data_IF_616785972981
#
_entry.id   IF_616785972981
#
_cell.length_a   1.000
_cell.length_b   1.000
_cell.length_c   1.000
_cell.angle_alpha   90.00
_cell.angle_beta   90.00
_cell.angle_gamma   90.00
#
_symmetry.space_group_name_H-M   'P 1'
#
loop_
_entity.id
_entity.type
_entity.pdbx_description
1 polymer ?
#
# COMPACT_ATOMS: atom_id res chain seq x y z
N UNK A 1 7.14 -6.37 9.25
CA UNK A 1 6.51 -5.59 7.87
C UNK A 1 5.50 -4.21 8.46
N UNK A 2 5.83 -3.28 8.26
CA UNK A 2 4.92 -2.21 8.68
C UNK A 2 4.00 -2.57 7.10
N UNK A 3 2.67 -3.11 7.55
CA UNK A 3 1.36 -2.61 6.41
C UNK A 3 1.47 -1.28 5.95
N UNK A 4 2.00 -0.58 5.35
CA UNK A 4 1.81 1.19 5.02
C UNK A 4 1.61 0.71 3.33
N UNK A 5 -0.17 0.62 3.31
CA UNK A 5 -0.91 0.58 2.16
C UNK A 5 -0.33 2.17 1.68
N UNK A 6 0.50 1.81 0.33
CA UNK A 6 0.37 3.24 -0.48
C UNK A 6 -0.59 4.19 -0.51
N UNK A 7 -0.71 5.00 -0.11
CA UNK A 7 -1.64 6.74 -0.28
C UNK A 7 -2.65 6.42 1.05
N UNK A 8 -2.50 5.72 2.12
CA UNK A 8 -3.17 5.57 2.90
C UNK A 8 -2.63 6.94 4.09
N UNK A 9 -2.75 8.51 4.30
CA UNK A 9 -1.96 8.41 5.17
C UNK A 9 -2.04 8.54 6.55
N UNK A 10 -0.86 8.63 7.35
CA UNK A 10 -0.14 8.46 8.69
C UNK A 10 -1.35 8.64 10.01
N UNK A 11 -2.44 9.58 9.66
CA UNK A 11 -2.91 9.87 11.16
C UNK A 11 -4.41 9.45 11.29
N UNK A 12 -4.17 7.94 11.40
CA UNK A 12 -4.92 6.92 12.07
C UNK A 12 -6.49 7.52 13.02
N UNK A 13 -6.11 8.18 13.81
CA UNK A 13 -6.71 8.69 14.66
C UNK A 13 -7.88 9.68 14.40
N UNK A 14 -7.29 10.76 13.84
CA UNK A 14 -7.68 12.27 13.13
C UNK A 14 -9.12 11.59 12.00
N UNK A 15 -8.28 10.39 11.16
CA UNK A 15 -9.41 9.70 10.10
C UNK A 15 -10.50 9.21 10.96
N UNK A 16 -9.93 8.32 11.81
CA UNK A 16 -11.22 7.59 12.82
C UNK A 16 -12.40 8.06 12.77
N UNK A 17 -11.53 9.51 13.74
CA UNK A 17 -12.95 10.44 14.42
C UNK A 17 -13.83 11.05 13.26
N UNK A 18 -12.62 11.73 12.24
CA UNK A 18 -13.80 12.15 11.09
C UNK A 18 -14.57 11.35 10.10
N UNK A 19 -14.47 9.88 10.66
CA UNK A 19 -15.39 8.90 9.96
C UNK A 19 -16.64 8.70 10.84
N UNK A 20 -16.43 8.79 12.26
CA UNK A 20 -17.27 8.61 13.11
C UNK A 20 -18.23 10.05 13.67
N UNK A 21 -17.88 10.74 13.23
CA UNK A 21 -18.27 12.10 13.59
C UNK A 21 -19.86 12.77 12.25
N UNK A 22 -20.77 13.18 12.65
CA UNK A 22 -22.01 13.56 12.25
C UNK A 22 -21.54 15.06 11.86
N UNK A 23 -21.81 15.03 9.97
CA UNK A 23 -21.23 16.89 9.61
C UNK A 23 -22.20 17.76 10.44
N UNK A 24 -20.91 18.57 9.92
CA UNK A 24 -21.87 20.18 10.70
C UNK A 24 -21.27 20.07 12.46
N UNK A 25 -20.97 18.70 12.78
CA UNK A 25 -20.14 18.81 14.30
C UNK A 25 -19.05 18.88 14.37
N UNK A 26 -18.39 19.20 15.45
CA UNK A 26 -17.10 19.95 15.85
C UNK A 26 -16.92 18.66 16.99
N UNK A 27 -15.72 18.21 16.63
CA UNK A 27 -15.00 16.86 17.43
C UNK A 27 -14.17 17.47 18.80
N UNK A 28 -14.12 16.44 19.60
CA UNK A 28 -13.48 16.48 21.11
C UNK A 28 -11.86 16.68 20.53
N UNK A 29 -11.16 17.35 21.32
CA UNK A 29 -9.79 17.73 20.63
C UNK A 29 -9.27 15.96 20.68
N UNK A 30 -8.24 15.83 19.82
CA UNK A 30 -8.17 14.50 19.05
C UNK A 30 -6.72 14.41 19.33
N UNK A 31 -5.53 13.94 20.27
CA UNK A 31 -4.47 14.25 20.15
C UNK A 31 -3.85 13.00 19.67
N UNK A 32 -2.86 13.42 18.59
CA UNK A 32 -2.14 12.19 17.59
C UNK A 32 -0.36 12.57 17.59
N UNK A 33 -0.18 12.11 16.56
CA UNK A 33 1.50 12.11 17.19
C UNK A 33 2.30 13.20 17.22
N UNK A 34 1.40 14.38 16.39
CA UNK A 34 2.26 15.49 15.94
C UNK A 34 1.76 16.73 16.69
N UNK A 35 0.56 16.45 17.55
CA UNK A 35 -0.21 17.47 18.33
C UNK A 35 -1.90 17.09 18.84
N UNK A 36 -2.40 18.45 18.91
CA UNK A 36 -3.82 18.42 19.05
C UNK A 36 -4.85 19.10 17.67
N UNK A 37 -5.65 17.91 17.54
CA UNK A 37 -6.71 18.74 16.25
C UNK A 37 -7.81 18.69 16.78
N UNK A 38 -8.66 19.79 16.08
CA UNK A 38 -10.13 19.62 16.53
C UNK A 38 -10.65 20.05 14.76
N UNK A 39 -11.75 18.79 14.40
CA UNK A 39 -11.62 18.72 13.07
C UNK A 39 -13.65 18.84 13.45
N UNK A 40 -14.01 19.60 11.89
CA UNK A 40 -15.56 19.43 11.73
C UNK A 40 -15.64 19.02 10.33
N UNK A 41 -16.81 18.01 10.01
CA UNK A 41 -16.87 17.64 9.32
C UNK A 41 -17.71 17.99 8.56
N UNK A 42 -17.46 19.15 6.99
CA UNK A 42 -17.96 19.66 6.33
C UNK A 42 -19.31 19.09 5.57
N UNK A 43 -18.67 17.76 4.73
CA UNK A 43 -20.08 16.86 3.76
C UNK A 43 -19.40 15.59 3.44
N UNK A 44 -19.93 14.67 3.84
CA UNK A 44 -19.76 13.05 3.42
C UNK A 44 -19.82 12.84 1.56
N UNK A 45 -19.30 12.64 0.83
CA UNK A 45 -18.69 12.00 -0.13
C UNK A 45 -19.00 10.83 -0.28
N UNK A 46 -20.65 10.18 -1.17
CA UNK A 46 -20.57 8.85 -1.65
C UNK A 46 -19.39 8.36 -2.21
N UNK A 47 -19.38 7.07 -2.27
CA UNK A 47 -18.37 6.23 -2.68
C UNK A 47 -19.01 5.92 -4.23
N UNK A 48 -18.66 6.20 -5.19
CA UNK A 48 -18.79 6.26 -6.77
C UNK A 48 -18.61 5.07 -6.86
N UNK A 49 -19.18 3.76 -7.09
CA UNK A 49 -18.85 2.42 -6.93
C UNK A 49 -18.08 1.65 -8.95
N UNK A 50 -18.32 2.72 -9.60
CA UNK A 50 -17.84 2.48 -11.01
C UNK A 50 -16.59 2.87 -11.47
N UNK A 51 -16.08 4.11 -10.08
CA UNK A 51 -14.68 4.64 -10.05
C UNK A 51 -13.71 3.66 -9.10
N UNK A 52 -14.61 3.11 -8.43
CA UNK A 52 -13.96 1.96 -6.98
C UNK A 52 -13.82 0.91 -8.16
N UNK A 53 -14.51 0.11 -8.81
CA UNK A 53 -14.28 -1.39 -9.88
C UNK A 53 -12.87 -0.67 -10.70
N UNK A 54 -12.74 0.34 -11.33
CA UNK A 54 -11.75 0.73 -12.08
C UNK A 54 -10.56 0.88 -11.52
N UNK A 55 -10.56 1.60 -10.20
CA UNK A 55 -9.38 1.59 -9.45
C UNK A 55 -8.87 0.12 -8.93
N UNK A 56 -9.79 -0.89 -8.69
CA UNK A 56 -9.41 -1.81 -7.82
C UNK A 56 -8.45 -3.16 -9.07
N UNK A 57 -9.34 -2.75 -10.17
CA UNK A 57 -9.00 -3.45 -11.15
C UNK A 57 -7.67 -3.04 -11.44
N UNK A 58 -7.13 -1.93 -11.81
CA UNK A 58 -5.60 -1.47 -11.84
C UNK A 58 -4.64 -1.86 -10.98
N UNK A 59 -5.07 -1.48 -9.83
CA UNK A 59 -4.44 -1.84 -8.60
C UNK A 59 -3.67 -3.30 -8.23
N UNK A 60 -4.94 -4.53 -8.32
CA UNK A 60 -4.58 -5.54 -8.65
C UNK A 60 -4.10 -5.82 -10.03
N UNK A 61 -3.71 -5.00 -11.14
CA UNK A 61 -2.71 -5.26 -12.13
C UNK A 61 -1.22 -5.26 -11.46
N UNK A 62 -0.72 -4.14 -10.49
CA UNK A 62 0.24 -3.86 -9.82
C UNK A 62 0.80 -4.87 -9.24
N UNK A 63 -0.50 -5.11 -7.97
CA UNK A 63 0.02 -5.94 -6.92
C UNK A 63 0.06 -7.39 -7.98
N UNK A 64 -0.59 -7.71 -8.71
CA UNK A 64 -0.01 -9.13 -9.50
C UNK A 64 0.95 -9.21 -9.89
N UNK A 65 1.62 -8.04 -10.41
CA UNK A 65 3.12 -7.80 -11.02
C UNK A 65 4.11 -7.97 -9.99
N UNK A 66 3.67 -7.42 -9.32
CA UNK A 66 4.88 -7.34 -7.67
C UNK A 66 4.76 -8.84 -7.18
N UNK A 67 4.01 -9.26 -6.80
CA UNK A 67 3.96 -11.08 -6.62
C UNK A 67 4.55 -12.09 -7.51
N UNK A 68 4.07 -11.37 -8.67
CA UNK A 68 4.96 -12.54 -9.72
C UNK A 68 6.41 -12.32 -9.58
N UNK A 69 6.92 -10.81 -9.28
CA UNK A 69 8.40 -10.91 -9.70
C UNK A 69 9.19 -11.17 -8.31
N UNK A 70 8.15 -11.18 -7.13
CA UNK A 70 8.48 -11.48 -5.73
C UNK A 70 9.14 -13.64 -5.82
N UNK A 71 7.98 -14.74 -6.27
CA UNK A 71 8.07 -15.59 -6.72
C UNK A 71 8.87 -15.99 -7.82
N UNK A 72 9.14 -15.03 -8.39
CA UNK A 72 9.92 -15.76 -9.85
C UNK A 72 11.46 -15.73 -9.34
N UNK A 73 11.82 -14.28 -8.23
CA UNK A 73 12.90 -13.99 -7.65
C UNK A 73 13.14 -15.13 -6.76
N UNK A 74 12.56 -15.70 -5.61
CA UNK A 74 11.98 -16.85 -5.02
C UNK A 74 12.99 -18.20 -5.62
N UNK A 75 11.98 -18.44 -6.91
CA UNK A 75 12.45 -19.45 -7.65
C UNK A 75 13.78 -19.90 -8.18
N UNK A 76 14.43 -18.46 -8.89
CA UNK A 76 14.98 -18.32 -9.43
C UNK A 76 16.54 -18.89 -8.34
N UNK A 77 16.75 -17.86 -6.62
CA UNK A 77 17.08 -18.12 -5.55
C UNK A 77 17.26 -19.87 -5.58
N UNK A 78 16.27 -20.34 -5.80
CA UNK A 78 15.84 -22.14 -5.44
C UNK A 78 16.99 -22.82 -6.78
N UNK A 79 16.55 -22.62 -7.86
CA UNK A 79 17.31 -23.07 -9.14
C UNK A 79 18.89 -22.91 -8.92
N UNK A 80 19.23 -21.96 -8.32
CA UNK A 80 20.68 -21.45 -8.46
C UNK A 80 21.33 -22.61 -7.46
N UNK A 81 20.66 -22.13 -6.12
CA UNK A 81 21.13 -23.25 -5.27
C UNK A 81 21.46 -24.36 -5.30
N UNK A 82 20.06 -25.34 -5.74
CA UNK A 82 20.18 -26.37 -6.32
C UNK A 82 21.07 -26.95 -7.16
N UNK A 83 21.34 -26.34 -8.35
CA UNK A 83 22.47 -26.78 -9.60
C UNK A 83 23.69 -26.10 -9.09
N UNK A 84 24.44 -27.13 -9.47
CA UNK A 84 25.74 -26.48 -9.26
C UNK A 84 26.23 -25.69 -10.78
N UNK A 85 25.76 -24.44 -10.67
CA UNK A 85 26.40 -23.85 -12.12
C UNK A 85 27.55 -23.16 -12.17
N UNK A 86 28.31 -23.77 -13.30
CA UNK A 86 29.54 -24.03 -13.78
C UNK A 86 29.75 -22.32 -14.60
N UNK A 87 30.00 -21.50 -14.67
CA UNK A 87 30.29 -20.12 -15.34
C UNK A 87 31.32 -19.83 -15.89
N UNK A 88 31.48 -20.30 -17.22
CA UNK A 88 32.89 -19.88 -18.21
C UNK A 88 33.40 -18.57 -18.79
N UNK A 89 31.96 -17.96 -18.77
CA UNK A 89 32.23 -16.51 -19.27
C UNK A 89 33.34 -15.60 -18.87
N UNK A 90 34.31 -15.71 -18.18
CA UNK A 90 35.22 -15.14 -17.63
C UNK A 90 36.52 -15.84 -18.42
N UNK A 91 36.51 -17.15 -18.85
CA UNK A 91 37.45 -17.49 -19.97
C UNK A 91 37.21 -16.94 -21.50
N UNK A 92 36.25 -16.50 -21.80
CA UNK A 92 36.35 -16.49 -22.71
C UNK A 92 36.84 -14.53 -23.41
N UNK A 93 37.72 -14.14 -22.94
CA UNK A 93 38.01 -12.79 -22.95
C UNK A 93 38.44 -12.60 -24.58
N UNK A 94 37.68 -12.62 -25.73
CA UNK A 94 38.35 -11.98 -26.77
C UNK A 94 38.54 -10.28 -26.74
#
# INVERSE_FOLDING_TARGET
>A
MTTEVPDIPFRSSVYGAAFNLTPGKISQPIRDVDGVYIIRVKKRKDIDQNKIQSYYRNYMQVVFQIKRQEVMNELYSELVEKYRIQDYRSELSI
#
